data_IF_162834081051
#
_entry.id   IF_162834081051
#
_cell.length_a   1.000
_cell.length_b   1.000
_cell.length_c   1.000
_cell.angle_alpha   90.00
_cell.angle_beta   90.00
_cell.angle_gamma   90.00
#
_symmetry.space_group_name_H-M   'P 1'
#
loop_
_entity.id
_entity.type
_entity.pdbx_description
1 polymer ?
#
# COMPACT_ATOMS: atom_id res chain seq x y z
N UNK A 1 21.79 13.09 -13.81
CA UNK A 1 20.67 12.61 -13.68
C UNK A 1 20.53 12.03 -12.14
N UNK A 2 19.76 11.74 -11.06
CA UNK A 2 19.07 11.15 -9.75
C UNK A 2 19.38 9.63 -10.11
N UNK A 3 19.48 9.24 -8.76
CA UNK A 3 19.75 7.41 -9.07
C UNK A 3 18.30 7.06 -9.28
N UNK A 4 17.36 7.99 -8.44
CA UNK A 4 15.91 7.66 -8.91
C UNK A 4 15.58 7.90 -10.22
N UNK A 5 15.60 8.70 -11.03
CA UNK A 5 15.42 9.03 -12.20
C UNK A 5 15.70 7.92 -13.08
N UNK A 6 17.22 7.41 -12.44
CA UNK A 6 17.31 6.04 -13.55
C UNK A 6 16.77 5.04 -13.41
N UNK A 7 16.50 4.83 -11.74
CA UNK A 7 15.44 4.02 -11.80
C UNK A 7 14.09 3.92 -11.99
N UNK A 8 13.49 4.60 -12.43
CA UNK A 8 12.11 5.41 -12.73
C UNK A 8 12.32 4.97 -14.61
N UNK A 9 13.23 5.24 -15.13
CA UNK A 9 13.55 5.38 -16.89
C UNK A 9 13.61 3.71 -16.65
N UNK A 10 14.52 2.92 -15.82
CA UNK A 10 14.67 1.61 -16.33
C UNK A 10 13.25 1.30 -16.27
N UNK A 11 12.56 1.44 -15.65
CA UNK A 11 11.41 0.70 -15.31
C UNK A 11 10.54 0.55 -16.03
N UNK A 12 10.40 2.45 -17.04
CA UNK A 12 9.27 2.64 -17.93
C UNK A 12 9.89 2.39 -19.23
N UNK A 13 11.15 2.26 -19.60
CA UNK A 13 11.91 0.75 -20.62
C UNK A 13 11.25 -0.19 -20.15
N UNK A 14 11.19 -0.97 -19.09
CA UNK A 14 10.78 -2.30 -18.98
C UNK A 14 9.73 -2.99 -19.34
N UNK A 15 8.78 -1.70 -18.53
CA UNK A 15 6.87 -1.84 -19.20
C UNK A 15 6.98 -1.66 -20.15
N UNK A 16 7.10 -1.13 -21.27
CA UNK A 16 7.39 -0.52 -22.79
C UNK A 16 7.79 -1.74 -23.79
N UNK A 17 8.38 -2.75 -22.80
CA UNK A 17 9.37 -3.47 -23.64
C UNK A 17 10.58 -3.53 -24.75
N UNK A 18 10.91 -2.28 -23.97
CA UNK A 18 11.92 -1.76 -25.36
C UNK A 18 13.62 -1.61 -24.21
N UNK A 19 13.59 -1.97 -23.32
CA UNK A 19 15.10 -2.05 -22.82
C UNK A 19 15.89 -2.11 -23.10
N UNK A 20 16.03 -3.44 -23.68
CA UNK A 20 17.22 -3.91 -24.96
C UNK A 20 17.03 -3.50 -26.38
N UNK A 21 16.26 -2.55 -26.97
CA UNK A 21 16.18 -1.90 -28.09
C UNK A 21 17.46 -1.38 -28.40
N UNK A 22 18.27 -1.34 -29.38
CA UNK A 22 19.13 -0.20 -29.88
C UNK A 22 18.35 0.63 -30.55
N UNK A 23 16.94 0.53 -31.40
CA UNK A 23 16.45 1.83 -31.86
C UNK A 23 15.12 1.58 -31.74
N UNK A 24 14.28 2.64 -31.93
CA UNK A 24 13.04 2.74 -31.01
C UNK A 24 12.51 2.75 -33.02
N UNK A 25 11.13 2.64 -33.24
CA UNK A 25 10.18 2.63 -33.91
C UNK A 25 9.05 4.02 -33.29
N UNK A 26 8.38 3.84 -34.45
CA UNK A 26 7.07 4.99 -33.98
C UNK A 26 6.30 3.97 -32.63
N UNK A 27 5.61 2.98 -32.81
CA UNK A 27 5.05 1.95 -31.95
C UNK A 27 5.73 1.73 -30.51
N UNK A 28 7.16 1.74 -31.06
CA UNK A 28 8.48 1.77 -28.92
C UNK A 28 8.03 3.02 -28.75
N UNK A 29 7.90 4.34 -29.67
CA UNK A 29 7.60 5.73 -28.93
C UNK A 29 5.88 5.68 -28.33
N UNK A 30 4.73 4.94 -28.83
CA UNK A 30 4.09 5.03 -28.53
C UNK A 30 3.68 4.63 -26.96
N UNK A 31 4.09 3.25 -27.61
CA UNK A 31 4.21 2.27 -25.69
C UNK A 31 4.97 3.17 -24.57
N UNK A 32 6.25 3.68 -25.16
CA UNK A 32 7.00 4.11 -23.95
C UNK A 32 5.97 5.62 -23.42
N UNK A 33 4.91 6.50 -24.31
CA UNK A 33 4.42 7.27 -23.88
C UNK A 33 3.33 6.28 -23.04
N UNK A 34 2.99 5.63 -23.29
CA UNK A 34 1.39 4.67 -21.94
C UNK A 34 2.30 4.24 -20.81
N UNK A 35 3.49 3.87 -20.93
CA UNK A 35 4.07 2.86 -19.98
C UNK A 35 4.57 4.45 -19.00
N UNK A 36 5.12 5.51 -19.65
CA UNK A 36 5.63 6.57 -18.78
C UNK A 36 4.03 7.43 -17.86
N UNK A 37 2.77 6.94 -18.54
CA UNK A 37 1.40 7.69 -18.26
C UNK A 37 0.88 6.34 -16.85
N UNK A 38 1.25 5.10 -17.14
CA UNK A 38 0.92 4.40 -16.24
C UNK A 38 2.31 5.12 -14.83
N UNK A 39 3.11 5.03 -15.33
CA UNK A 39 4.38 5.35 -14.47
C UNK A 39 3.82 6.60 -13.42
N UNK A 40 3.86 7.25 -14.19
CA UNK A 40 3.43 8.79 -13.57
C UNK A 40 2.02 8.63 -12.57
N UNK A 41 0.82 7.67 -12.53
CA UNK A 41 -0.25 7.27 -11.88
C UNK A 41 0.20 6.63 -10.79
N UNK A 42 1.23 5.98 -10.89
CA UNK A 42 1.47 4.70 -9.64
C UNK A 42 2.72 5.91 -8.32
N UNK A 43 3.25 6.50 -9.18
CA UNK A 43 4.12 7.43 -8.31
C UNK A 43 2.84 8.06 -7.34
N UNK A 44 2.24 9.11 -8.53
CA UNK A 44 0.76 10.09 -7.73
C UNK A 44 0.12 9.16 -6.39
N UNK A 45 -0.26 7.50 -7.32
CA UNK A 45 -0.39 6.75 -5.85
C UNK A 45 0.13 6.53 -4.59
N UNK A 46 1.71 6.62 -4.72
CA UNK A 46 2.51 6.43 -3.79
C UNK A 46 2.39 7.55 -3.16
N UNK A 47 2.50 8.94 -3.80
CA UNK A 47 2.52 10.35 -2.84
C UNK A 47 1.18 10.24 -2.31
N UNK A 48 0.15 9.99 -2.85
CA UNK A 48 -0.92 10.14 -1.76
C UNK A 48 -0.90 9.30 -0.40
N UNK A 49 -0.47 7.88 -0.55
CA UNK A 49 -0.75 6.88 -0.11
C UNK A 49 0.06 7.17 1.71
N UNK A 50 1.64 8.12 0.83
CA UNK A 50 2.52 8.72 1.81
C UNK A 50 1.81 9.80 2.20
N UNK A 51 1.15 10.65 1.92
CA UNK A 51 0.24 12.05 2.53
C UNK A 51 -1.08 11.46 3.45
N UNK A 52 -1.53 10.38 3.18
CA UNK A 52 -2.80 10.25 4.24
C UNK A 52 -1.92 9.25 5.30
N UNK A 53 -1.30 8.30 4.86
CA UNK A 53 -0.21 7.57 6.55
C UNK A 53 0.04 9.00 7.63
N UNK A 54 0.70 9.65 6.81
CA UNK A 54 1.17 11.40 7.43
C UNK A 54 0.13 12.23 8.30
N UNK A 55 -1.20 11.99 7.22
CA UNK A 55 -1.95 12.43 7.77
C UNK A 55 -2.75 12.06 9.37
N UNK A 56 -2.64 10.65 9.34
CA UNK A 56 -3.13 9.53 10.16
C UNK A 56 -2.10 9.63 11.40
N UNK A 57 -1.06 9.85 10.97
CA UNK A 57 0.16 10.02 12.05
C UNK A 57 0.03 11.71 13.02
N UNK A 58 -0.92 11.94 12.43
CA UNK A 58 -1.07 13.42 13.54
C UNK A 58 -0.35 14.54 12.45
N UNK A 59 0.01 14.23 10.92
CA UNK A 59 0.91 15.31 10.45
C UNK A 59 0.34 16.41 10.20
N UNK A 60 0.32 17.92 10.60
CA UNK A 60 -0.78 18.72 9.65
C UNK A 60 -1.04 19.17 8.41
N UNK A 61 -2.10 19.78 7.60
CA UNK A 61 -2.13 20.11 6.38
C UNK A 61 -1.23 21.18 6.24
N UNK A 62 -0.97 22.00 7.59
CA UNK A 62 0.04 22.90 7.37
C UNK A 62 1.92 22.53 6.86
N UNK A 63 1.91 20.99 7.80
CA UNK A 63 3.30 21.06 7.34
C UNK A 63 3.75 19.90 6.34
N UNK A 64 2.47 19.06 5.57
CA UNK A 64 2.50 18.33 4.62
C UNK A 64 2.79 19.39 3.48
N UNK A 65 1.59 20.86 3.39
CA UNK A 65 1.82 21.68 2.30
C UNK A 65 3.25 21.96 2.18
N UNK A 66 4.30 22.74 3.38
CA UNK A 66 5.19 22.99 3.29
C UNK A 66 6.27 21.84 2.77
N UNK A 67 6.02 20.97 2.97
CA UNK A 67 6.67 19.87 2.68
C UNK A 67 6.69 19.36 0.25
N UNK A 68 5.59 19.64 0.26
CA UNK A 68 4.92 19.84 -0.55
C UNK A 68 5.18 20.80 -1.62
N UNK A 69 5.99 22.17 -1.00
CA UNK A 69 5.95 23.27 -1.56
C UNK A 69 4.70 24.05 -2.05
N UNK A 70 3.03 23.55 -0.98
CA UNK A 70 2.59 24.31 -1.53
C UNK A 70 1.59 24.99 -0.07
N UNK A 71 0.57 25.28 -0.26
CA UNK A 71 0.06 25.97 0.33
C UNK A 71 -1.00 24.76 1.38
N UNK A 72 -1.41 24.70 2.74
CA UNK A 72 -2.11 24.09 3.54
C UNK A 72 -3.63 23.87 2.78
N UNK A 73 -4.33 24.84 2.51
CA UNK A 73 -5.22 24.93 1.71
C UNK A 73 -5.15 23.75 0.38
N UNK A 74 -3.98 23.92 -0.35
CA UNK A 74 -3.96 23.32 -1.55
C UNK A 74 -3.81 22.05 -1.17
N UNK A 75 -3.09 21.76 -0.14
CA UNK A 75 -3.00 19.89 0.12
C UNK A 75 -4.16 19.95 0.86
N UNK A 76 -4.71 20.40 1.33
CA UNK A 76 -6.20 20.16 1.80
C UNK A 76 -7.14 19.47 1.09
N UNK A 77 -7.32 20.78 -0.19
CA UNK A 77 -7.82 20.32 -1.42
C UNK A 77 -7.62 19.46 -2.30
N UNK A 78 -6.25 18.87 -2.51
CA UNK A 78 -5.63 17.94 -2.97
C UNK A 78 -6.27 16.34 -2.66
N UNK A 79 -5.63 16.15 -0.99
CA UNK A 79 -5.57 15.23 -0.61
C UNK A 79 -6.94 14.92 0.31
N UNK A 80 -7.53 16.17 1.07
CA UNK A 80 -8.48 15.88 1.74
C UNK A 80 -9.77 15.49 1.88
N UNK A 81 -10.71 15.67 0.71
CA UNK A 81 -11.73 14.75 -0.15
C UNK A 81 -11.61 13.06 -0.28
N UNK A 82 -10.95 12.49 -0.25
CA UNK A 82 -11.02 10.70 -0.17
C UNK A 82 -10.38 10.16 1.22
N UNK A 83 -10.89 11.22 2.34
CA UNK A 83 -10.80 9.99 3.66
C UNK A 83 -12.44 9.68 3.83
N UNK A 84 -13.12 10.73 3.40
CA UNK A 84 -14.24 10.49 3.89
C UNK A 84 -15.14 9.52 3.12
N UNK A 85 -14.46 9.03 1.93
CA UNK A 85 -15.18 8.11 0.96
C UNK A 85 -15.02 6.59 1.75
N UNK A 86 -14.29 6.11 2.79
CA UNK A 86 -13.81 4.57 2.45
C UNK A 86 -14.82 3.75 3.90
N UNK A 87 -15.56 4.31 4.22
CA UNK A 87 -16.15 3.49 5.69
C UNK A 87 -17.38 2.72 5.45
N UNK A 88 -17.70 2.93 4.22
CA UNK A 88 -19.46 1.84 4.33
C UNK A 88 -18.98 0.20 3.27
N UNK A 89 -17.99 -0.51 3.99
CA UNK A 89 -18.37 -1.75 3.51
C UNK A 89 -18.40 -2.76 5.24
N UNK A 90 -19.60 -3.58 5.44
CA UNK A 90 -19.36 -4.51 6.49
C UNK A 90 -18.37 -5.45 7.00
N UNK A 91 -17.51 -5.58 5.44
CA UNK A 91 -16.20 -6.48 5.56
C UNK A 91 -15.25 -6.23 6.05
N UNK A 92 -14.84 -4.10 6.35
CA UNK A 92 -14.01 -3.52 6.39
C UNK A 92 -13.71 -3.14 8.21
N UNK A 93 -12.72 -3.18 8.83
CA UNK A 93 -12.71 -2.83 10.03
C UNK A 93 -11.34 -1.77 10.46
N UNK A 94 -11.23 -1.03 11.59
CA UNK A 94 -9.85 -0.48 11.71
C UNK A 94 -9.31 -1.32 12.85
N UNK A 95 -8.18 -1.94 13.10
CA UNK A 95 -8.01 -2.84 14.18
C UNK A 95 -6.61 -1.55 14.80
N UNK A 96 -6.76 -0.99 15.87
CA UNK A 96 -6.26 0.01 17.07
C UNK A 96 -7.05 0.48 18.10
N UNK A 97 -6.36 0.97 18.83
CA UNK A 97 -4.84 1.11 18.62
C UNK A 97 -3.73 0.39 18.91
N UNK A 98 -2.82 0.39 18.01
CA UNK A 98 -1.66 -0.34 18.37
C UNK A 98 -0.12 0.06 18.19
N UNK A 99 0.38 -0.07 19.38
CA UNK A 99 1.83 -0.08 19.24
C UNK A 99 3.25 -0.87 18.20
N UNK A 100 3.88 0.08 18.36
CA UNK A 100 5.19 -0.89 17.53
C UNK A 100 5.77 -2.30 18.31
N UNK A 101 5.62 -2.58 19.25
CA UNK A 101 5.40 -3.59 20.22
C UNK A 101 4.35 -4.35 19.93
N UNK A 102 3.12 -4.65 19.52
CA UNK A 102 1.78 -5.17 19.84
C UNK A 102 1.54 -5.77 18.21
N UNK A 103 1.84 -4.63 17.46
CA UNK A 103 1.37 -4.54 16.36
C UNK A 103 1.48 -5.70 15.48
N UNK A 104 2.51 -6.97 15.65
CA UNK A 104 2.30 -7.76 15.03
C UNK A 104 1.96 -9.17 15.77
N UNK A 105 1.28 -9.23 16.97
CA UNK A 105 0.88 -10.34 17.55
C UNK A 105 -0.91 -9.62 17.51
N UNK A 106 -1.48 -8.66 17.04
CA UNK A 106 -2.38 -8.15 17.18
C UNK A 106 -2.60 -8.16 15.88
N UNK A 107 -1.65 -8.04 14.73
CA UNK A 107 -1.86 -8.67 12.97
C UNK A 107 -2.15 -10.01 12.92
N UNK A 108 -1.40 -11.35 13.41
CA UNK A 108 -1.25 -12.47 13.78
C UNK A 108 -2.47 -12.80 14.04
N UNK A 109 -3.66 -12.22 14.85
CA UNK A 109 -4.59 -12.60 15.98
C UNK A 109 -5.85 -12.56 15.04
N UNK A 110 -5.61 -11.01 14.49
CA UNK A 110 -6.78 -10.39 13.50
C UNK A 110 -6.68 -11.78 11.96
N UNK A 111 -5.47 -12.16 11.51
CA UNK A 111 -5.20 -12.70 10.86
C UNK A 111 -5.11 -14.19 11.03
N UNK A 112 -5.66 -14.78 11.96
CA UNK A 112 -6.56 -16.05 12.16
C UNK A 112 -8.05 -16.31 12.15
N UNK A 113 -8.57 -14.97 12.43
CA UNK A 113 -10.15 -14.32 11.83
C UNK A 113 -10.74 -13.97 10.79
N UNK A 114 -9.68 -14.15 9.99
CA UNK A 114 -9.28 -13.96 8.74
C UNK A 114 -9.58 -12.56 7.85
N UNK A 115 -9.04 -11.87 8.79
CA UNK A 115 -8.37 -9.99 8.79
C UNK A 115 -7.43 -9.98 8.21
N UNK A 116 -7.19 -9.35 6.93
CA UNK A 116 -5.98 -9.33 6.29
C UNK A 116 -5.79 -7.45 6.23
N UNK A 117 -4.34 -6.56 6.00
CA UNK A 117 -4.25 -5.73 6.23
C UNK A 117 -4.08 -5.07 4.72
N UNK A 118 -5.17 -3.87 4.27
CA UNK A 118 -5.12 -3.31 3.38
C UNK A 118 -4.61 -1.44 2.96
N UNK A 119 -4.56 -1.21 4.58
CA UNK A 119 -4.04 0.01 4.58
C UNK A 119 -3.51 0.36 6.06
N UNK A 120 -2.73 1.14 6.10
CA UNK A 120 -2.52 1.62 7.83
C UNK A 120 -2.00 3.07 8.15
N UNK A 121 -2.44 3.51 9.20
CA UNK A 121 -3.00 5.17 9.90
C UNK A 121 -1.12 4.40 10.76
N UNK A 122 -1.00 5.93 11.71
CA UNK A 122 -0.22 5.85 12.71
C UNK A 122 0.09 4.49 13.91
N UNK A 123 -0.92 4.01 13.98
CA UNK A 123 -1.13 3.26 15.37
C UNK A 123 -2.62 2.59 14.77
N UNK A 124 -2.72 2.14 13.75
CA UNK A 124 -4.19 1.27 13.41
C UNK A 124 -3.47 0.52 11.88
N UNK A 125 -4.67 -0.07 11.98
CA UNK A 125 -4.75 -0.94 10.41
C UNK A 125 -6.06 -0.60 9.95
N UNK A 126 -5.55 -0.72 9.14
CA UNK A 126 -7.29 -0.67 7.82
C UNK A 126 -7.38 -2.19 7.14
N UNK A 127 -8.27 -3.06 7.52
CA UNK A 127 -8.73 -4.35 7.18
C UNK A 127 -9.74 -4.40 7.02
N UNK A 128 -9.93 -5.80 5.69
CA UNK A 128 -10.83 -6.19 5.29
C UNK A 128 -11.07 -7.79 5.56
N UNK A 129 -12.53 -8.23 5.41
CA UNK A 129 -11.98 -9.81 6.21
C UNK A 129 -12.45 -10.71 4.91
N UNK A 130 -11.84 -11.78 5.24
CA UNK A 130 -12.14 -13.30 3.92
C UNK A 130 -12.57 -14.36 5.13
N UNK A 131 -13.07 -15.57 4.28
CA UNK A 131 -13.22 -16.96 5.00
C UNK A 131 -11.96 -17.74 5.14
N UNK A 132 -11.19 -17.02 4.83
CA UNK A 132 -9.69 -17.71 5.04
C UNK A 132 -8.81 -17.00 5.72
N UNK A 133 -7.78 -17.66 6.66
CA UNK A 133 -6.63 -17.01 7.42
C UNK A 133 -5.44 -16.26 6.50
N UNK A 134 -5.48 -15.00 7.64
CA UNK A 134 -3.84 -14.79 6.73
C UNK A 134 -2.43 -14.62 8.09
N UNK A 135 -1.54 -14.49 7.26
CA UNK A 135 -0.06 -14.32 7.98
C UNK A 135 0.10 -12.82 7.14
N UNK A 136 0.85 -12.05 8.13
CA UNK A 136 1.01 -10.38 8.18
C UNK A 136 2.55 -10.56 8.26
N UNK A 137 3.39 -9.78 7.22
CA UNK A 137 4.69 -9.63 7.84
C UNK A 137 5.11 -7.78 7.62
N UNK A 138 5.79 -7.32 8.74
CA UNK A 138 6.51 -5.90 8.29
C UNK A 138 7.93 -6.07 8.20
N UNK A 139 8.10 -5.10 6.77
CA UNK A 139 9.67 -5.30 6.77
C UNK A 139 9.75 -3.49 6.47
N UNK A 140 11.38 -3.18 6.55
CA UNK A 140 11.37 -2.05 6.38
C UNK A 140 11.24 -1.91 4.85
N UNK A 141 11.04 -0.29 4.13
CA UNK A 141 10.96 -0.35 2.62
C UNK A 141 11.74 -1.15 1.78
N UNK A 142 10.97 -1.95 1.27
CA UNK A 142 11.62 -3.06 0.13
C UNK A 142 10.28 -3.50 -1.06
N UNK A 143 11.20 -3.83 -1.76
CA UNK A 143 10.15 -4.60 -3.37
C UNK A 143 9.70 -6.13 -2.62
N UNK A 144 8.73 -6.27 -2.73
CA UNK A 144 8.56 -7.86 -2.63
C UNK A 144 9.51 -9.04 -3.43
N UNK A 145 9.89 -9.24 -3.01
CA UNK A 145 10.92 -10.91 -4.06
C UNK A 145 10.12 -11.63 -4.57
N UNK A 146 10.89 -11.90 -6.03
CA UNK A 146 9.74 -12.98 -6.57
C UNK A 146 9.80 -13.88 -5.63
N UNK A 147 10.81 -15.12 -5.28
CA UNK A 147 10.38 -16.20 -4.02
C UNK A 147 9.20 -15.77 -2.91
N UNK A 148 9.32 -15.11 -2.30
CA UNK A 148 8.26 -14.45 -1.50
C UNK A 148 6.65 -14.35 -2.46
N UNK A 149 6.75 -13.82 -3.48
CA UNK A 149 5.77 -14.40 -4.39
C UNK A 149 4.62 -15.24 -4.93
N UNK A 150 5.95 -16.39 -4.70
CA UNK A 150 5.89 -17.72 -5.70
C UNK A 150 5.33 -18.60 -3.94
N UNK A 151 5.75 -17.97 -2.64
CA UNK A 151 5.03 -18.40 -1.82
C UNK A 151 3.97 -17.97 -1.33
N UNK A 152 2.62 -17.25 -2.19
CA UNK A 152 1.82 -16.29 -1.64
C UNK A 152 1.69 -14.96 -1.02
N UNK A 153 2.88 -14.52 -0.70
CA UNK A 153 2.99 -12.94 -0.31
C UNK A 153 2.61 -12.13 -1.13
N UNK A 154 1.54 -10.94 -0.64
CA UNK A 154 1.20 -10.00 -1.35
C UNK A 154 1.56 -8.28 -0.75
N UNK A 155 1.37 -7.46 -1.44
CA UNK A 155 1.62 -6.29 -0.52
C UNK A 155 0.03 -5.67 -0.14
N UNK A 156 0.17 -5.91 1.19
CA UNK A 156 -1.10 -5.58 2.00
C UNK A 156 -0.86 -3.97 2.09
N UNK A 157 0.00 -3.19 2.70
CA UNK A 157 -0.22 -2.23 2.34
C UNK A 157 1.26 -1.57 2.83
N UNK A 158 1.21 0.02 2.87
CA UNK A 158 2.82 0.93 3.09
C UNK A 158 2.30 1.60 3.88
N UNK A 159 3.28 2.12 4.93
CA UNK A 159 3.08 3.42 5.89
C UNK A 159 4.47 3.48 6.07
N UNK A 160 5.15 5.07 5.71
CA UNK A 160 6.45 4.85 5.76
C UNK A 160 7.09 4.94 6.88
N UNK A 161 8.16 4.35 7.28
CA UNK A 161 9.14 3.78 6.08
C UNK A 161 8.77 2.34 6.19
N UNK A 162 7.47 1.42 6.49
CA UNK A 162 7.40 0.06 6.34
C UNK A 162 6.66 -0.40 5.40
N UNK A 163 6.83 -1.74 5.10
CA UNK A 163 5.71 -2.38 4.00
C UNK A 163 5.22 -3.36 4.93
N UNK A 164 3.90 -3.76 4.73
CA UNK A 164 3.33 -5.06 5.26
C UNK A 164 2.74 -5.58 3.93
N UNK A 165 3.41 -6.70 4.62
CA UNK A 165 3.11 -8.16 3.38
C UNK A 165 1.98 -8.81 4.06
N UNK A 166 0.97 -9.61 3.44
CA UNK A 166 -0.07 -10.23 3.63
C UNK A 166 0.15 -11.28 2.71
N UNK A 167 -0.27 -12.54 3.64
CA UNK A 167 -0.17 -14.27 2.68
C UNK A 167 -1.36 -14.60 3.30
N UNK A 168 -2.40 -15.09 2.18
CA UNK A 168 -3.64 -16.09 2.44
C UNK A 168 -3.08 -17.53 2.76
N UNK A 169 -3.20 -18.31 3.54
CA UNK A 169 -3.08 -19.41 4.29
C UNK A 169 -3.98 -20.81 3.24
N UNK A 170 -4.69 -20.16 2.56
CA UNK A 170 -5.87 -21.43 2.30
C UNK A 170 -6.82 -21.32 3.15
N UNK A 171 -6.07 -21.48 5.05
CA UNK A 171 -7.23 -22.26 5.88
C UNK A 171 -8.30 -21.64 6.01
N UNK A 172 -9.27 -22.13 6.72
CA UNK A 172 -10.73 -21.60 6.55
C UNK A 172 -10.77 -21.07 7.84
N UNK A 173 -11.14 -19.85 8.03
CA UNK A 173 -11.38 -19.18 9.87
C UNK A 173 -12.53 -20.06 10.06
N UNK A 174 -12.06 -21.14 11.21
CA UNK A 174 -13.07 -21.66 11.94
C UNK A 174 -13.88 -21.57 12.59
N UNK A 175 -15.48 -21.60 12.09
CA UNK A 175 -16.25 -20.77 12.64
C UNK A 175 -15.99 -21.55 14.48
N UNK A 176 -16.12 -20.93 15.38
CA UNK A 176 -16.26 -21.22 16.67
C UNK A 176 -17.62 -22.22 17.16
N UNK A 177 -17.62 -23.28 17.08
CA UNK A 177 -18.47 -24.24 17.80
C UNK A 177 -19.88 -23.27 18.51
N UNK A 178 -20.66 -22.54 17.66
CA UNK A 178 -21.70 -21.80 18.27
C UNK A 178 -21.66 -22.58 20.19
N UNK A 179 -22.24 -21.40 20.71
CA UNK A 179 -22.46 -21.95 22.43
C UNK A 179 -23.73 -23.14 21.84
N UNK A 180 -23.68 -23.85 22.46
CA UNK A 180 -24.63 -25.22 22.90
C UNK A 180 -25.67 -24.32 23.89
N UNK A 181 -26.97 -24.20 24.20
CA UNK A 181 -27.83 -23.61 25.06
C UNK A 181 -27.36 -23.96 26.54
#
# INVERSE_FOLDING_TARGET
MSALSDAIGHAVLAEAGVADKTSLTTEDHIALIAASARTEDEVRGILRRAVLSARAAGASWATIGAELGMSRQAAQQRFGHLAEAQDDDDSERWLGPVSVFDEMGELELAGREGWHTIGAGASAHRMVRSDTRWEHRRSVWRPLRAAERAEGWELGCSAFPWVYFVRDTGIPVSETPGAAP
#
